data_IF_220323690427
#
_entry.id   IF_220323690427
#
_cell.length_a   1.000
_cell.length_b   1.000
_cell.length_c   1.000
_cell.angle_alpha   90.00
_cell.angle_beta   90.00
_cell.angle_gamma   90.00
#
_symmetry.space_group_name_H-M   'P 1'
#
loop_
_entity.id
_entity.type
_entity.pdbx_description
1 polymer ?
#
# COMPACT_ATOMS: atom_id res chain seq x y z
N UNK A 1 20.71 21.76 15.13
CA UNK A 1 19.47 22.32 14.09
C UNK A 1 17.97 21.48 14.94
N UNK A 2 17.73 22.16 15.63
CA UNK A 2 15.84 21.63 16.30
C UNK A 2 15.05 21.10 15.43
N UNK A 3 15.27 19.60 15.29
CA UNK A 3 13.81 19.65 14.68
C UNK A 3 13.13 20.19 15.27
N UNK A 4 11.88 21.21 14.67
CA UNK A 4 10.85 21.30 15.29
C UNK A 4 9.54 20.88 15.41
N UNK A 5 9.52 20.43 16.71
CA UNK A 5 8.39 19.13 16.92
C UNK A 5 7.09 19.83 16.69
N UNK A 6 6.82 19.96 15.53
CA UNK A 6 5.57 20.35 14.86
C UNK A 6 4.40 18.84 14.29
N UNK A 7 4.91 17.94 15.46
CA UNK A 7 4.07 16.33 14.65
C UNK A 7 3.15 16.02 16.32
N UNK A 8 1.70 16.63 15.53
CA UNK A 8 0.56 16.18 16.31
C UNK A 8 0.55 14.46 16.34
N UNK A 9 1.28 13.98 15.83
CA UNK A 9 1.31 12.17 15.25
C UNK A 9 3.18 11.47 15.94
N UNK A 10 3.05 11.00 16.73
CA UNK A 10 4.79 10.07 16.62
C UNK A 10 4.83 9.09 16.53
N UNK A 11 6.06 8.58 15.58
CA UNK A 11 6.06 7.36 15.01
C UNK A 11 5.12 6.59 14.00
N UNK A 12 4.68 7.63 13.18
CA UNK A 12 3.98 7.50 11.96
C UNK A 12 4.67 6.32 10.91
N UNK A 13 3.90 5.43 10.73
CA UNK A 13 4.28 4.56 9.58
C UNK A 13 3.35 4.88 8.22
N UNK A 14 3.85 4.72 6.92
CA UNK A 14 3.01 4.90 5.77
C UNK A 14 2.26 3.46 5.34
N UNK A 15 1.16 2.88 5.59
CA UNK A 15 0.48 1.86 5.07
C UNK A 15 0.26 1.97 3.57
N UNK A 16 -0.01 3.25 3.41
CA UNK A 16 -0.76 3.43 1.80
C UNK A 16 -0.48 4.83 1.29
N UNK A 17 -0.25 5.21 0.12
CA UNK A 17 -0.18 6.32 -0.51
C UNK A 17 -0.71 6.36 -1.94
N UNK A 18 -1.64 7.63 -1.95
CA UNK A 18 -2.28 7.73 -3.32
C UNK A 18 -1.45 8.66 -3.93
N UNK A 19 -1.02 8.50 -5.34
CA UNK A 19 -0.43 9.47 -6.26
C UNK A 19 -1.17 10.60 -7.20
N UNK A 20 -0.66 11.13 -7.89
CA UNK A 20 -0.86 11.79 -8.72
C UNK A 20 -2.35 12.56 -8.63
N UNK A 21 -2.22 13.49 -7.31
CA UNK A 21 -3.58 13.74 -6.92
C UNK A 21 -3.82 15.49 -7.04
N UNK A 22 -4.42 15.86 -8.12
CA UNK A 22 -4.38 17.12 -8.61
C UNK A 22 -4.66 18.28 -7.68
N UNK A 23 -5.40 17.87 -6.61
CA UNK A 23 -5.80 19.09 -5.44
C UNK A 23 -6.29 18.12 -4.13
N UNK A 24 -6.14 19.00 -3.05
CA UNK A 24 -6.12 18.65 -1.63
C UNK A 24 -7.39 18.14 -1.81
N UNK A 25 -7.50 16.44 -1.52
CA UNK A 25 -9.06 15.93 -0.94
C UNK A 25 -10.07 16.64 0.16
N UNK A 26 -9.21 16.83 1.09
CA UNK A 26 -9.32 17.28 2.49
C UNK A 26 -8.90 18.97 2.88
N UNK A 27 -9.34 20.04 2.69
CA UNK A 27 -8.18 21.20 3.23
C UNK A 27 -8.86 21.52 4.72
N UNK A 28 -9.62 20.76 5.39
CA UNK A 28 -9.60 20.55 6.73
C UNK A 28 -9.74 19.40 7.32
N UNK A 29 -8.87 18.98 8.35
CA UNK A 29 -9.08 17.78 8.99
C UNK A 29 -9.45 18.00 10.45
N UNK A 30 -10.69 16.71 10.72
CA UNK A 30 -11.04 17.03 12.12
C UNK A 30 -10.78 15.99 12.56
N UNK A 31 -10.65 15.02 13.97
CA UNK A 31 -10.22 13.98 14.27
C UNK A 31 -11.86 14.00 15.65
N UNK A 32 -11.80 12.49 15.52
CA UNK A 32 -12.43 12.25 16.77
C UNK A 32 -12.07 10.85 17.44
N UNK A 33 -12.08 10.86 18.68
CA UNK A 33 -11.41 10.11 19.51
C UNK A 33 -12.48 9.13 19.80
N UNK A 34 -12.33 7.79 19.47
CA UNK A 34 -13.55 6.86 19.85
C UNK A 34 -12.57 5.75 21.16
N UNK A 35 -13.17 5.43 21.88
CA UNK A 35 -13.58 4.61 23.69
C UNK A 35 -12.97 3.34 23.22
N UNK A 36 -12.50 2.88 22.62
CA UNK A 36 -11.88 1.38 22.65
C UNK A 36 -12.58 0.54 24.06
N UNK A 37 -13.29 -0.89 23.64
CA UNK A 37 -13.71 -1.80 24.61
C UNK A 37 -12.47 -2.53 25.03
N UNK A 38 -12.46 -2.49 26.36
CA UNK A 38 -11.40 -2.98 27.17
C UNK A 38 -10.86 -4.70 26.55
N UNK A 39 -11.37 -5.12 26.37
CA UNK A 39 -10.97 -6.34 25.56
C UNK A 39 -9.75 -6.17 23.98
N UNK A 40 -9.87 -5.20 23.92
CA UNK A 40 -8.75 -4.46 22.66
C UNK A 40 -7.75 -4.38 23.03
N UNK A 41 -8.04 -3.86 24.17
CA UNK A 41 -6.58 -3.72 25.00
C UNK A 41 -5.77 -4.64 25.48
N UNK A 42 -6.05 -6.17 24.97
CA UNK A 42 -4.86 -7.29 25.96
C UNK A 42 -3.72 -7.07 24.20
N UNK A 43 -2.69 -7.47 24.34
CA UNK A 43 -2.05 -7.79 23.57
C UNK A 43 -1.61 -9.35 23.55
N UNK A 44 -2.04 -9.78 22.32
CA UNK A 44 -1.62 -10.97 21.72
C UNK A 44 -0.68 -11.53 21.03
N UNK A 45 0.95 -11.41 21.59
CA UNK A 45 2.26 -12.08 21.12
C UNK A 45 2.17 -12.84 20.08
N UNK A 46 1.81 -12.90 18.96
CA UNK A 46 2.72 -13.73 17.74
C UNK A 46 1.70 -13.10 15.86
N UNK A 47 2.87 -12.37 15.44
CA UNK A 47 2.16 -12.08 13.79
C UNK A 47 3.41 -12.90 13.37
N UNK A 48 2.81 -14.44 12.67
CA UNK A 48 3.48 -15.39 11.98
C UNK A 48 3.38 -15.18 10.41
N UNK A 49 2.44 -14.23 10.09
CA UNK A 49 1.98 -14.05 9.32
C UNK A 49 2.45 -12.96 8.07
N UNK A 50 2.81 -12.78 7.19
CA UNK A 50 3.79 -11.45 6.32
C UNK A 50 3.21 -10.62 6.44
N UNK A 51 3.79 -9.22 6.67
CA UNK A 51 3.28 -8.01 6.40
C UNK A 51 2.02 -7.22 5.04
N UNK A 52 2.51 -8.15 4.53
CA UNK A 52 1.79 -7.35 3.57
C UNK A 52 0.16 -8.13 3.64
N UNK A 53 -0.23 -9.58 4.26
CA UNK A 53 -1.52 -9.72 4.87
C UNK A 53 -1.83 -8.80 6.15
N UNK A 54 -1.15 -8.20 7.16
CA UNK A 54 -1.63 -8.12 7.94
C UNK A 54 -1.87 -6.54 7.72
N UNK A 55 -1.28 -5.71 6.54
CA UNK A 55 -1.39 -4.71 6.30
C UNK A 55 -2.68 -4.01 5.00
N UNK A 56 -3.17 -5.59 4.68
CA UNK A 56 -4.06 -5.68 3.64
C UNK A 56 -5.06 -5.96 4.49
N UNK A 57 -5.55 -6.98 5.79
CA UNK A 57 -6.66 -6.71 6.73
C UNK A 57 -6.80 -5.18 7.31
N UNK A 58 -5.93 -4.75 8.01
CA UNK A 58 -5.68 -3.48 8.42
C UNK A 58 -6.45 -2.69 7.91
N UNK A 59 -6.44 -2.47 6.32
CA UNK A 59 -6.92 -1.29 5.61
C UNK A 59 -8.03 -1.60 4.82
N UNK A 60 -8.41 -2.82 5.71
CA UNK A 60 -10.12 -3.79 5.19
C UNK A 60 -11.09 -3.53 5.70
N UNK A 61 -10.44 -3.69 7.41
CA UNK A 61 -11.14 -3.14 8.54
C UNK A 61 -11.48 -1.76 8.90
N UNK A 62 -10.51 -1.02 8.45
CA UNK A 62 -10.38 0.69 8.53
C UNK A 62 -11.61 1.02 7.33
N UNK A 63 -11.31 0.58 6.13
CA UNK A 63 -12.09 0.37 5.26
C UNK A 63 -13.64 0.68 5.38
N UNK A 64 -14.37 -1.07 5.77
CA UNK A 64 -15.45 -1.49 6.48
C UNK A 64 -16.07 -0.39 7.50
N UNK A 65 -15.11 0.09 8.10
CA UNK A 65 -15.23 1.08 9.39
C UNK A 65 -15.56 2.55 8.95
N UNK A 66 -15.08 3.30 7.99
CA UNK A 66 -15.04 3.98 7.08
C UNK A 66 -16.37 4.14 6.27
N UNK A 67 -16.72 3.01 5.95
CA UNK A 67 -17.94 2.78 5.18
C UNK A 67 -19.38 2.82 5.68
N UNK A 68 -19.45 2.35 7.29
CA UNK A 68 -20.26 2.10 8.22
C UNK A 68 -20.48 3.75 9.01
N UNK A 69 -19.24 4.26 9.46
CA UNK A 69 -19.32 5.51 9.68
C UNK A 69 -20.10 6.77 8.91
N UNK A 70 -19.96 6.52 7.66
CA UNK A 70 -21.18 6.73 6.44
C UNK A 70 -22.21 6.98 6.62
N UNK A 71 -22.84 6.28 7.68
CA UNK A 71 -24.18 5.68 7.54
C UNK A 71 -24.84 6.74 8.68
N UNK A 72 -23.61 7.64 9.46
CA UNK A 72 -24.02 8.34 10.62
C UNK A 72 -23.87 9.89 9.97
N UNK A 73 -24.42 10.53 10.49
CA UNK A 73 -24.36 12.26 10.07
C UNK A 73 -22.97 12.81 10.20
N UNK A 74 -22.45 13.94 8.98
CA UNK A 74 -21.41 14.23 8.90
C UNK A 74 -20.46 14.92 9.76
N UNK A 75 -21.35 15.28 10.92
CA UNK A 75 -20.59 16.03 12.27
C UNK A 75 -20.15 14.26 13.38
N UNK A 76 -18.95 14.80 13.80
CA UNK A 76 -18.38 14.10 14.26
C UNK A 76 -18.86 13.82 15.94
N UNK A 77 -19.31 14.93 16.14
CA UNK A 77 -20.11 15.24 17.49
C UNK A 77 -21.39 14.06 18.12
N UNK A 78 -22.08 13.52 16.35
CA UNK A 78 -23.49 13.26 16.25
C UNK A 78 -23.05 11.74 16.41
N UNK A 79 -21.51 10.72 16.25
CA UNK A 79 -21.05 9.35 17.03
C UNK A 79 -21.59 9.24 18.19
N UNK A 80 -22.08 8.04 18.35
CA UNK A 80 -22.31 7.62 19.80
C UNK A 80 -20.81 7.60 20.44
N UNK A 81 -20.60 7.52 22.21
CA UNK A 81 -19.13 7.20 22.29
C UNK A 81 -19.09 5.66 22.72
N UNK A 82 -20.06 5.03 22.44
CA UNK A 82 -20.10 3.62 22.21
C UNK A 82 -20.13 3.11 21.01
N UNK A 83 -20.08 3.87 20.00
CA UNK A 83 -19.82 3.16 18.58
C UNK A 83 -19.39 1.98 18.26
N UNK A 84 -18.19 1.78 18.96
CA UNK A 84 -16.87 0.67 18.38
C UNK A 84 -17.93 -0.34 19.25
N UNK A 85 -18.36 -0.41 19.98
CA UNK A 85 -19.27 -1.84 20.76
C UNK A 85 -20.01 -2.22 19.71
N UNK A 86 -21.08 -1.81 18.79
CA UNK A 86 -21.71 -2.30 18.15
C UNK A 86 -20.68 -2.97 16.73
N UNK A 87 -19.63 -2.49 16.62
CA UNK A 87 -18.87 -3.09 15.41
C UNK A 87 -17.52 -3.57 15.70
N UNK A 88 -17.48 -4.27 16.92
CA UNK A 88 -16.41 -4.92 17.15
C UNK A 88 -15.33 -5.40 16.20
N UNK A 89 -15.76 -6.01 14.65
CA UNK A 89 -14.52 -6.96 13.94
C UNK A 89 -14.14 -5.41 13.18
N UNK A 90 -14.81 -4.20 13.18
CA UNK A 90 -13.63 -3.36 12.35
C UNK A 90 -12.63 -2.54 13.08
N UNK A 91 -12.68 -3.17 14.45
CA UNK A 91 -11.79 -2.43 15.43
C UNK A 91 -10.15 -3.23 14.87
N UNK A 92 -8.93 -2.35 14.61
CA UNK A 92 -7.82 -3.05 14.72
C UNK A 92 -7.12 -2.97 15.71
N UNK A 93 -6.78 -4.33 15.87
CA UNK A 93 -5.73 -4.95 17.18
C UNK A 93 -4.85 -3.51 17.71
N UNK A 94 -4.75 -3.60 18.76
CA UNK A 94 -3.50 -2.63 19.55
C UNK A 94 -2.20 -3.61 19.08
N UNK A 95 -1.89 -4.92 19.24
CA UNK A 95 -0.91 -5.69 18.84
C UNK A 95 -0.52 -5.12 16.97
N UNK A 96 -2.00 -5.27 16.34
CA UNK A 96 -1.34 -5.25 14.88
C UNK A 96 -0.83 -3.83 14.38
N UNK A 97 -1.49 -2.76 15.28
CA UNK A 97 -0.94 -1.32 15.31
C UNK A 97 0.39 -1.52 16.00
N UNK A 98 0.97 -2.22 16.80
CA UNK A 98 2.18 -1.95 17.46
C UNK A 98 3.39 -2.77 16.63
N UNK A 99 2.85 -3.99 16.17
CA UNK A 99 3.54 -4.59 15.28
C UNK A 99 4.08 -3.62 13.65
N UNK A 100 2.78 -2.95 13.50
CA UNK A 100 2.90 -2.55 12.07
C UNK A 100 3.98 -1.36 12.26
N UNK A 101 4.24 -0.34 13.66
CA UNK A 101 4.47 0.60 14.17
C UNK A 101 6.12 0.05 14.21
N UNK A 102 6.51 -1.41 14.64
CA UNK A 102 7.86 -1.48 15.01
C UNK A 102 8.48 -2.05 12.79
N UNK A 103 7.39 -2.12 12.56
CA UNK A 103 7.95 -2.80 11.23
C UNK A 103 8.95 -2.27 10.46
N UNK A 104 10.10 -2.60 9.90
CA UNK A 104 11.15 -1.88 9.12
C UNK A 104 10.86 -1.56 7.51
N UNK A 105 9.88 -2.52 7.03
CA UNK A 105 9.87 -2.35 5.57
C UNK A 105 8.42 -1.27 5.29
N UNK A 106 7.71 -0.79 6.63
CA UNK A 106 6.93 0.35 6.18
C UNK A 106 8.16 1.50 6.46
N UNK A 107 7.62 2.36 5.38
CA UNK A 107 8.46 3.67 5.53
C UNK A 107 8.24 4.72 6.85
N UNK A 108 8.66 5.52 7.39
CA UNK A 108 8.18 6.49 7.99
C UNK A 108 8.36 7.97 7.11
N UNK A 109 7.08 9.33 7.81
CA UNK A 109 7.27 10.22 6.75
C UNK A 109 8.29 11.04 6.44
N UNK A 110 9.23 11.01 7.04
CA UNK A 110 10.68 11.35 6.88
C UNK A 110 11.63 10.79 5.63
N UNK A 111 11.41 9.52 6.01
CA UNK A 111 12.14 8.72 4.86
C UNK A 111 12.01 8.42 3.57
N UNK A 112 10.28 8.44 3.77
CA UNK A 112 9.39 8.95 2.43
C UNK A 112 9.90 10.16 1.64
N UNK A 113 9.83 11.38 2.50
CA UNK A 113 9.95 12.56 2.08
C UNK A 113 12.12 12.50 1.36
N UNK A 114 13.01 11.83 2.27
CA UNK A 114 14.23 11.67 2.09
C UNK A 114 14.20 10.93 0.47
N UNK A 115 13.85 9.50 0.19
CA UNK A 115 13.54 9.33 -1.06
C UNK A 115 12.67 9.74 -2.06
N UNK A 116 11.75 10.37 -2.00
CA UNK A 116 11.51 11.42 -2.76
C UNK A 116 12.36 12.55 -2.92
N UNK A 117 12.95 13.10 -2.56
CA UNK A 117 13.80 14.23 -2.46
C UNK A 117 15.14 13.65 -3.44
N UNK A 118 15.81 12.65 -3.17
CA UNK A 118 17.04 11.82 -3.45
C UNK A 118 16.88 10.37 -3.95
N UNK A 119 15.83 10.46 -5.31
CA UNK A 119 15.38 9.37 -5.82
C UNK A 119 16.67 8.40 -6.19
N UNK A 120 16.50 6.97 -6.29
CA UNK A 120 17.75 6.01 -6.40
C UNK A 120 17.89 6.26 -7.97
N UNK A 121 18.74 6.90 -8.74
CA UNK A 121 19.08 6.61 -9.98
C UNK A 121 19.30 4.98 -10.52
N UNK A 122 19.07 4.10 -10.28
CA UNK A 122 19.55 2.68 -10.66
C UNK A 122 19.18 2.58 -12.12
N UNK A 123 20.48 3.13 -12.79
CA UNK A 123 21.24 2.50 -14.41
C UNK A 123 20.57 0.77 -14.64
N UNK A 124 19.55 1.09 -15.20
CA UNK A 124 18.98 -0.66 -15.07
C UNK A 124 20.00 -0.69 -16.96
N UNK A 125 21.53 -1.71 -16.04
CA UNK A 125 22.24 -2.49 -16.83
C UNK A 125 21.46 -3.62 -18.27
N UNK A 126 20.65 -2.93 -18.38
CA UNK A 126 19.58 -3.88 -19.65
C UNK A 126 19.93 -3.95 -20.81
N UNK A 127 20.75 -2.62 -20.72
CA UNK A 127 21.03 -2.11 -22.40
C UNK A 127 22.10 -3.06 -22.86
N UNK A 128 21.88 -4.89 -23.11
CA UNK A 128 22.03 -5.69 -24.10
C UNK A 128 21.32 -4.63 -25.39
N UNK A 129 22.54 -4.04 -26.22
CA UNK A 129 21.95 -3.29 -26.87
C UNK A 129 22.27 -4.25 -28.19
N UNK A 130 20.90 -4.92 -28.21
CA UNK A 130 20.34 -5.49 -29.41
C UNK A 130 19.96 -4.56 -30.08
N UNK A 131 20.62 -3.79 -31.25
CA UNK A 131 19.82 -2.51 -32.35
C UNK A 131 18.64 -3.39 -32.61
N UNK A 132 17.85 -2.26 -33.30
CA UNK A 132 17.17 -2.76 -33.42
C UNK A 132 17.00 -3.70 -34.78
N UNK A 133 18.21 -3.78 -35.83
CA UNK A 133 18.72 -4.72 -36.75
C UNK A 133 18.65 -6.19 -36.38
N UNK A 134 19.48 -6.04 -35.06
CA UNK A 134 19.68 -7.66 -34.66
C UNK A 134 18.01 -8.01 -33.80
N UNK A 135 17.38 -7.20 -33.42
CA UNK A 135 15.54 -7.57 -33.33
C UNK A 135 15.03 -8.35 -34.51
N UNK A 136 14.95 -7.16 -35.61
CA UNK A 136 14.40 -7.34 -37.02
C UNK A 136 14.81 -8.40 -37.65
N UNK A 137 16.01 -8.97 -36.56
CA UNK A 137 16.81 -9.82 -37.62
C UNK A 137 16.22 -11.14 -36.85
N UNK A 138 16.06 -11.48 -35.46
CA UNK A 138 15.57 -12.46 -35.07
C UNK A 138 14.22 -12.98 -35.31
N UNK A 139 13.39 -12.09 -35.34
CA UNK A 139 11.88 -11.95 -35.80
C UNK A 139 11.85 -12.30 -37.73
N UNK A 140 12.43 -12.12 -38.35
CA UNK A 140 12.81 -12.62 -39.97
C UNK A 140 13.07 -14.04 -39.77
N UNK A 141 14.30 -14.04 -39.26
CA UNK A 141 14.75 -15.26 -38.78
C UNK A 141 13.38 -16.63 -38.69
N UNK A 142 12.61 -16.11 -37.53
CA UNK A 142 11.64 -16.87 -36.83
C UNK A 142 10.33 -16.75 -37.72
N UNK A 143 10.39 -15.80 -38.67
CA UNK A 143 8.87 -15.63 -39.58
C UNK A 143 9.55 -16.88 -40.76
N UNK A 144 10.90 -16.60 -41.26
CA UNK A 144 11.24 -17.88 -42.18
C UNK A 144 11.27 -19.54 -42.02
N UNK A 145 11.68 -19.39 -40.57
CA UNK A 145 11.61 -20.97 -39.89
C UNK A 145 9.73 -21.32 -39.69
N UNK A 146 8.99 -20.51 -39.24
CA UNK A 146 7.29 -20.72 -39.40
C UNK A 146 7.20 -21.17 -40.75
N UNK A 147 7.49 -20.58 -41.74
CA UNK A 147 6.84 -20.20 -42.99
C UNK A 147 7.60 -22.66 -43.69
N UNK A 148 8.88 -22.40 -43.53
CA UNK A 148 9.92 -23.98 -43.90
C UNK A 148 9.38 -24.84 -42.74
N UNK A 149 8.60 -24.41 -41.64
CA UNK A 149 8.24 -25.90 -41.00
C UNK A 149 6.68 -26.28 -41.46
N UNK A 150 5.95 -24.93 -41.88
CA UNK A 150 4.27 -25.26 -42.63
C UNK A 150 4.42 -26.08 -43.86
N UNK A 151 5.56 -25.72 -44.52
CA UNK A 151 5.97 -25.96 -45.92
C UNK A 151 6.20 -27.75 -45.93
N UNK A 152 7.13 -27.72 -44.96
CA UNK A 152 7.66 -29.35 -44.76
C UNK A 152 6.12 -30.13 -44.35
N UNK A 153 5.68 -29.50 -43.13
CA UNK A 153 4.16 -30.40 -43.09
C UNK A 153 3.25 -30.74 -44.15
N UNK A 154 3.18 -29.93 -45.80
CA UNK A 154 2.68 -30.22 -46.26
C UNK A 154 3.02 -31.01 -47.48
N UNK A 155 3.97 -31.24 -47.80
CA UNK A 155 5.24 -32.89 -48.30
C UNK A 155 5.06 -33.84 -47.82
N UNK A 156 4.60 -34.14 -46.10
CA UNK A 156 4.73 -35.41 -46.09
C UNK A 156 3.00 -35.93 -45.76
N UNK A 157 2.21 -35.42 -46.41
CA UNK A 157 0.75 -36.03 -46.78
C UNK A 157 0.15 -36.55 -48.43
#
# INVERSE_FOLDING_TARGET
MEQQKRVLVLDAKILVMSHNLPARLFPQWSYKVLNLPERYLNYETSHEEPVEDTISECLTALLKLGKHLLRYPKSPKNLPDHFLEKVPEFIVSQDTIGFLLECQELLSPAQFLHLFEFPLNIQMDSDSTHSLSDRLKLHLDWAALKEAFKKKSLHDV
#
